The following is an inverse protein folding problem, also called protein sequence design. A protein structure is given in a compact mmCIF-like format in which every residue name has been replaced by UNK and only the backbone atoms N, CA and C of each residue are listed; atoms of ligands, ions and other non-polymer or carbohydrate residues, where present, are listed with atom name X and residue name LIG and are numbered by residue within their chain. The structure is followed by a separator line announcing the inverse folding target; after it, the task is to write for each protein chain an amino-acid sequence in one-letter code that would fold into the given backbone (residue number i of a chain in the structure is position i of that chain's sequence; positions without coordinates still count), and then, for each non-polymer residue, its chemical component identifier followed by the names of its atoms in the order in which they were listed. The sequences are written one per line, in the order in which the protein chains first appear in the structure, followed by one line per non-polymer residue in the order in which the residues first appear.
data_IF_976677792689
#
_entry.id   IF_976677792689
#
_cell.length_a   1.000
_cell.length_b   1.000
_cell.length_c   1.000
_cell.angle_alpha   90.00
_cell.angle_beta   90.00
_cell.angle_gamma   90.00
#
_symmetry.space_group_name_H-M   'P 1'
#
loop_
_entity.id
_entity.type
_entity.pdbx_description
1 polymer ?
#
# COMPACT_ATOMS: atom_id res chain seq x y z
N UNK A 1 11.71 16.18 9.84
CA UNK A 1 12.54 14.83 11.04
C UNK A 1 11.89 15.25 12.56
N UNK A 2 12.38 16.33 13.15
CA UNK A 2 11.97 16.31 15.35
C UNK A 2 10.70 15.93 15.22
N UNK A 3 9.67 16.42 14.36
CA UNK A 3 8.28 16.06 14.55
C UNK A 3 7.67 14.46 14.08
N UNK A 4 8.39 13.62 13.07
CA UNK A 4 8.52 12.57 12.84
C UNK A 4 8.74 11.52 13.64
N UNK A 5 10.04 12.05 14.12
CA UNK A 5 10.47 11.74 15.75
C UNK A 5 9.65 11.07 16.88
N UNK A 6 9.32 12.58 17.28
CA UNK A 6 8.03 12.78 18.29
C UNK A 6 6.79 11.50 18.02
N UNK A 7 6.78 11.94 16.49
CA UNK A 7 5.05 10.95 16.45
C UNK A 7 5.56 9.05 16.52
N UNK A 8 6.92 9.38 15.98
CA UNK A 8 7.28 7.22 16.18
C UNK A 8 7.56 7.01 17.47
N UNK A 9 8.01 8.09 18.30
CA UNK A 9 7.78 7.62 19.60
C UNK A 9 6.41 7.38 20.79
N UNK A 10 5.77 8.46 20.68
CA UNK A 10 4.65 8.56 21.41
C UNK A 10 3.79 7.69 20.85
N UNK A 11 4.02 7.12 19.50
CA UNK A 11 3.32 5.67 18.71
C UNK A 11 3.83 4.36 19.61
N UNK A 12 5.25 4.26 19.33
CA UNK A 12 6.27 3.36 20.28
C UNK A 12 5.50 2.63 21.95
N UNK A 13 5.54 4.13 22.51
CA UNK A 13 5.31 4.21 23.79
C UNK A 13 3.50 3.98 23.81
N UNK A 14 2.56 4.21 23.38
CA UNK A 14 1.24 3.39 23.12
C UNK A 14 1.58 1.84 22.75
N UNK A 15 2.04 1.97 21.73
CA UNK A 15 1.91 0.32 21.55
C UNK A 15 2.89 -0.59 22.73
N UNK A 16 3.84 -0.42 23.09
CA UNK A 16 4.03 -0.96 24.04
C UNK A 16 3.17 -0.73 25.62
N UNK A 17 2.24 -0.41 25.59
CA UNK A 17 1.32 -0.27 26.85
C UNK A 17 0.11 -0.79 26.54
N UNK A 18 -0.15 -1.12 24.81
CA UNK A 18 -1.20 -1.77 24.24
C UNK A 18 -1.26 -3.61 24.56
N UNK A 19 -2.65 -4.19 25.33
CA UNK A 19 -3.04 -5.48 25.18
C UNK A 19 -3.61 -5.68 23.72
N UNK A 20 -3.67 -7.13 23.73
CA UNK A 20 -4.55 -7.57 22.77
C UNK A 20 -6.20 -7.04 22.82
N UNK A 21 -7.35 -6.86 21.82
CA UNK A 21 -6.94 -6.72 20.71
C UNK A 21 -6.25 -5.28 20.05
N UNK A 22 -5.76 -4.18 20.75
CA UNK A 22 -5.43 -3.32 20.46
C UNK A 22 -4.02 -3.49 19.72
N UNK A 23 -3.49 -4.13 20.87
CA UNK A 23 -1.97 -4.58 20.40
C UNK A 23 -1.69 -4.55 19.07
N UNK A 24 -2.23 -5.62 18.69
CA UNK A 24 -2.39 -6.15 17.07
C UNK A 24 -2.76 -5.42 15.93
N UNK A 25 -4.11 -4.41 16.47
CA UNK A 25 -4.60 -3.08 15.59
C UNK A 25 -3.63 -2.61 15.09
N UNK A 26 -2.40 -2.16 16.48
CA UNK A 26 -1.64 -1.16 16.54
C UNK A 26 -0.50 -1.92 15.51
N UNK A 27 -0.04 -3.08 15.12
CA UNK A 27 0.80 -3.87 14.46
C UNK A 27 0.59 -3.76 13.21
N UNK A 28 -0.77 -4.10 12.85
CA UNK A 28 -1.19 -3.75 11.32
C UNK A 28 -1.05 -2.14 10.91
N UNK A 29 -1.01 -1.21 11.60
CA UNK A 29 -0.67 0.20 11.37
C UNK A 29 0.81 0.16 11.15
N UNK A 30 2.29 -0.81 11.07
CA UNK A 30 3.38 -0.97 11.02
C UNK A 30 2.91 -1.67 10.02
N UNK A 31 2.54 -2.46 9.34
CA UNK A 31 2.76 -2.99 8.30
C UNK A 31 3.01 -2.71 6.96
N UNK A 32 2.10 -1.48 6.63
CA UNK A 32 2.26 -0.28 5.73
C UNK A 32 3.33 0.19 5.57
N UNK A 33 4.22 0.71 6.78
CA UNK A 33 5.30 1.10 6.61
C UNK A 33 6.69 -0.02 6.44
N UNK A 34 6.37 -1.08 7.27
CA UNK A 34 6.82 -2.49 6.35
C UNK A 34 6.98 -2.61 4.83
N UNK A 35 6.09 -2.49 4.68
CA UNK A 35 5.77 -2.52 3.15
C UNK A 35 6.71 -1.76 2.27
N UNK A 36 6.73 -0.57 2.61
CA UNK A 36 7.27 0.16 2.03
C UNK A 36 8.96 0.50 1.81
N UNK A 37 9.25 -0.18 3.42
CA UNK A 37 10.80 -0.30 3.66
C UNK A 37 11.43 -1.58 3.17
N UNK A 38 10.53 -2.13 2.97
CA UNK A 38 11.35 -3.80 2.23
C UNK A 38 11.27 -3.85 0.38
N UNK A 39 10.04 -2.99 0.18
CA UNK A 39 10.09 -2.38 -1.37
C UNK A 39 11.61 -1.46 -1.37
N UNK A 40 11.61 -0.53 -0.73
CA UNK A 40 12.64 0.50 -1.00
C UNK A 40 14.15 -0.52 -0.96
N UNK A 41 14.04 -1.01 -0.10
CA UNK A 41 15.17 -2.25 -0.02
C UNK A 41 15.81 -2.76 -0.89
N UNK A 42 14.68 -3.64 -1.66
CA UNK A 42 14.91 -4.31 -2.54
C UNK A 42 15.57 -3.50 -3.77
N UNK A 43 14.42 -2.92 -4.16
CA UNK A 43 14.83 -1.07 -4.88
C UNK A 43 16.25 -1.23 -4.91
N UNK A 44 16.57 -0.68 -3.87
CA UNK A 44 17.87 0.06 -3.39
C UNK A 44 19.01 -1.59 -3.91
N UNK A 45 19.00 -2.99 -3.38
CA UNK A 45 19.91 -3.69 -3.92
C UNK A 45 20.02 -4.08 -5.34
N UNK A 46 18.79 -3.55 -6.01
CA UNK A 46 19.06 -3.85 -7.51
C UNK A 46 19.60 -2.83 -7.91
N UNK A 47 20.24 -2.16 -7.63
CA UNK A 47 20.69 -0.69 -8.16
C UNK A 47 21.76 -0.54 -7.06
N UNK A 48 22.08 -1.74 -7.00
CA UNK A 48 23.53 -1.89 -6.10
C UNK A 48 23.83 -0.74 -4.83
N UNK A 49 23.15 -0.14 -4.36
CA UNK A 49 23.19 0.22 -3.19
C UNK A 49 23.37 -0.14 -2.18
N UNK A 50 24.21 0.33 -1.52
CA UNK A 50 24.61 -0.52 0.48
C UNK A 50 23.50 -0.29 1.00
N UNK A 51 23.21 -1.61 1.92
CA UNK A 51 21.89 -2.06 2.46
C UNK A 51 21.99 -0.69 3.81
N UNK A 52 23.31 -0.62 4.23
CA UNK A 52 23.63 0.83 5.17
C UNK A 52 23.11 2.17 4.93
N UNK A 53 23.26 2.56 3.88
CA UNK A 53 22.50 4.15 3.41
C UNK A 53 21.10 3.97 3.44
N UNK A 54 20.36 2.26 2.71
CA UNK A 54 19.11 2.52 2.67
C UNK A 54 18.17 2.12 3.65
N UNK A 55 18.49 1.62 5.08
CA UNK A 55 18.27 1.98 6.70
C UNK A 55 18.09 3.04 6.80
N UNK A 56 18.87 4.07 6.74
CA UNK A 56 18.92 5.39 6.89
C UNK A 56 17.63 6.30 6.53
N UNK A 57 17.00 5.68 4.98
CA UNK A 57 16.17 6.11 4.45
C UNK A 57 14.31 5.51 4.79
N UNK A 58 14.51 4.53 5.21
CA UNK A 58 13.50 3.82 6.27
C UNK A 58 12.74 4.36 6.81
N UNK A 59 11.22 4.51 7.16
CA UNK A 59 10.43 4.82 8.32
C UNK A 59 10.60 4.07 9.09
N UNK A 60 10.96 4.89 10.37
CA UNK A 60 11.08 4.41 11.18
C UNK A 60 10.13 3.36 12.18
N UNK A 61 8.60 3.64 11.55
CA UNK A 61 7.37 2.41 12.45
C UNK A 61 7.40 1.22 11.45
N UNK A 62 8.38 1.56 10.03
CA UNK A 62 8.45 -0.27 9.69
C UNK A 62 9.74 -0.99 9.91
N UNK A 63 10.20 -0.38 11.04
CA UNK A 63 11.73 -1.06 11.29
C UNK A 63 11.36 -2.58 11.80
N UNK A 64 12.09 -3.64 12.02
CA UNK A 64 11.81 -4.73 12.58
C UNK A 64 13.37 -5.44 13.13
N UNK A 65 12.87 -5.93 14.18
CA UNK A 65 14.18 -6.18 14.96
C UNK A 65 15.43 -7.07 14.23
N UNK A 66 15.16 -8.02 13.22
CA UNK A 66 16.07 -8.34 12.28
C UNK A 66 16.98 -7.79 11.06
N UNK A 67 16.58 -6.15 11.26
CA UNK A 67 16.81 -5.03 9.93
C UNK A 67 18.60 -5.55 9.86
N UNK A 68 19.26 -5.89 10.89
CA UNK A 68 20.28 -6.03 11.59
C UNK A 68 21.06 -7.45 10.46
N UNK A 69 20.20 -8.24 10.01
CA UNK A 69 20.60 -9.41 9.37
C UNK A 69 20.59 -9.00 8.28
N UNK A 70 19.79 -8.23 7.65
CA UNK A 70 19.67 -7.87 6.10
C UNK A 70 20.74 -7.30 5.42
N UNK A 71 21.77 -6.77 6.42
CA UNK A 71 23.31 -6.28 6.07
C UNK A 71 23.82 -7.13 5.28
N UNK A 72 24.06 -8.53 5.75
CA UNK A 72 24.47 -9.95 5.05
C UNK A 72 23.71 -10.10 3.56
N UNK A 73 22.43 -9.82 3.12
CA UNK A 73 21.92 -10.10 2.18
C UNK A 73 22.89 -9.48 0.92
N UNK A 74 23.42 -10.21 -0.14
CA UNK A 74 24.08 -9.57 -1.07
C UNK A 74 23.32 -9.72 -2.38
N UNK A 75 22.17 -10.25 -2.62
CA UNK A 75 21.11 -10.37 -3.87
C UNK A 75 19.68 -9.89 -3.33
N UNK A 76 19.10 -9.55 -4.51
CA UNK A 76 17.88 -9.05 -3.76
C UNK A 76 16.87 -10.51 -3.68
N UNK A 77 17.19 -11.74 -4.22
CA UNK A 77 16.77 -13.14 -4.32
C UNK A 77 16.97 -13.70 -2.19
N UNK A 78 18.26 -13.74 -1.82
CA UNK A 78 18.43 -13.35 -0.52
C UNK A 78 17.82 -12.41 0.28
N UNK A 79 17.78 -11.50 -0.08
CA UNK A 79 16.98 -10.67 0.86
C UNK A 79 15.57 -10.91 1.02
N UNK A 80 15.09 -10.92 -0.51
CA UNK A 80 13.42 -11.38 -0.50
C UNK A 80 13.51 -12.68 0.45
N UNK A 81 14.33 -13.83 0.54
CA UNK A 81 13.84 -14.73 1.69
C UNK A 81 14.57 -14.29 2.87
N UNK A 82 15.08 -13.74 3.36
CA UNK A 82 15.43 -12.98 4.97
C UNK A 82 14.09 -12.21 5.26
N UNK A 83 13.50 -11.40 4.26
CA UNK A 83 12.15 -10.83 4.60
C UNK A 83 11.29 -11.86 4.81
N UNK A 84 11.01 -13.22 4.14
CA UNK A 84 10.08 -13.91 4.29
C UNK A 84 10.02 -14.85 5.46
N UNK A 85 11.26 -15.13 5.76
CA UNK A 85 11.30 -15.80 7.15
C UNK A 85 11.06 -15.17 8.77
N UNK A 86 11.28 -14.20 8.25
CA UNK A 86 11.49 -13.26 9.63
C UNK A 86 10.30 -12.19 9.59
N UNK A 87 9.45 -11.83 8.82
CA UNK A 87 8.58 -11.02 8.82
C UNK A 87 7.05 -11.13 8.99
N UNK A 88 6.18 -11.02 9.94
CA UNK A 88 4.57 -11.17 10.12
C UNK A 88 4.01 -10.70 8.47
N UNK A 89 5.16 -10.50 7.69
CA UNK A 89 4.47 -10.24 5.83
C UNK A 89 4.44 -11.08 5.11
N UNK A 90 5.19 -13.00 5.70
CA UNK A 90 4.81 -13.92 4.89
C UNK A 90 3.71 -14.44 4.39
N UNK A 91 2.70 -14.22 4.74
CA UNK A 91 1.51 -14.89 4.11
C UNK A 91 1.28 -14.22 3.20
N UNK A 92 1.80 -12.89 2.82
CA UNK A 92 1.55 -11.99 1.73
C UNK A 92 2.07 -11.75 0.59
N UNK A 93 3.29 -12.73 0.79
CA UNK A 93 3.81 -12.82 -0.12
C UNK A 93 4.04 -14.18 -0.95
N UNK A 94 3.09 -15.32 -0.29
CA UNK A 94 3.27 -16.19 -1.09
C UNK A 94 2.53 -16.36 -1.92
N UNK A 95 1.60 -15.78 -2.48
CA UNK A 95 0.81 -14.98 -3.68
C UNK A 95 1.35 -14.17 -4.98
N UNK A 96 2.90 -13.74 -4.78
CA UNK A 96 3.24 -12.75 -4.94
C UNK A 96 4.07 -13.55 -5.90
N UNK A 97 5.10 -14.29 -5.83
CA UNK A 97 5.97 -14.67 -6.66
C UNK A 97 6.10 -15.69 -7.39
N UNK A 98 4.90 -16.06 -8.38
CA UNK A 98 5.44 -17.20 -9.56
C UNK A 98 7.07 -16.63 -9.85
N UNK A 99 7.97 -16.74 -10.23
CA UNK A 99 9.68 -17.13 -10.75
C UNK A 99 9.60 -16.11 -11.82
N UNK A 100 9.27 -14.98 -11.80
CA UNK A 100 9.71 -13.95 -12.85
C UNK A 100 10.82 -13.33 -12.04
N UNK A 101 11.87 -12.53 -12.67
CA UNK A 101 13.30 -11.71 -12.62
C UNK A 101 12.75 -10.63 -11.40
N UNK A 102 13.42 -10.18 -10.71
CA UNK A 102 13.13 -9.49 -10.09
C UNK A 102 13.61 -7.61 -10.21
N UNK A 103 12.75 -7.64 -11.39
CA UNK A 103 13.03 -6.24 -12.33
C UNK A 103 12.11 -4.70 -11.75
N UNK A 104 12.65 -3.34 -12.15
CA UNK A 104 11.78 -2.42 -11.28
C UNK A 104 10.33 -2.36 -11.38
N UNK A 105 9.96 -2.89 -12.86
CA UNK A 105 8.48 -3.10 -13.00
C UNK A 105 7.93 -4.35 -12.22
N UNK A 106 8.36 -5.39 -11.95
CA UNK A 106 8.04 -6.04 -10.77
C UNK A 106 8.24 -5.54 -9.73
N UNK A 107 8.70 -4.76 -9.19
CA UNK A 107 8.92 -4.33 -7.84
C UNK A 107 7.45 -3.23 -7.35
N UNK A 108 7.00 -2.55 -8.43
CA UNK A 108 5.91 -2.12 -8.21
C UNK A 108 4.55 -2.59 -7.91
N UNK A 109 4.63 -3.97 -8.98
CA UNK A 109 3.59 -5.01 -8.66
C UNK A 109 3.78 -5.73 -7.74
N UNK A 110 5.21 -6.05 -6.90
CA UNK A 110 5.03 -6.71 -5.96
C UNK A 110 4.60 -6.22 -4.79
N UNK A 111 5.00 -4.23 -4.73
CA UNK A 111 4.43 -3.54 -3.58
C UNK A 111 2.78 -3.58 -3.84
N UNK A 112 2.60 -3.52 -4.79
CA UNK A 112 0.29 -3.52 -4.84
C UNK A 112 0.01 -4.67 -4.64
N UNK A 113 0.60 -5.61 -4.83
CA UNK A 113 0.37 -7.36 -4.28
C UNK A 113 0.45 -7.25 -2.87
N UNK A 114 1.42 -6.91 -2.39
CA UNK A 114 1.27 -7.16 -1.11
C UNK A 114 0.37 -5.81 -0.23
N UNK A 115 0.39 -4.70 -0.60
CA UNK A 115 -0.42 -3.99 -0.45
C UNK A 115 -1.88 -4.23 -0.28
N UNK A 116 -2.34 -5.22 -1.43
CA UNK A 116 -3.74 -5.78 -1.72
C UNK A 116 -3.89 -6.62 -0.07
N UNK A 117 -3.13 -7.59 -0.33
CA UNK A 117 -3.58 -8.59 0.68
C UNK A 117 -3.08 -8.03 2.58
N UNK A 118 -2.42 -6.91 2.20
CA UNK A 118 -2.19 -6.85 3.47
C UNK A 118 -3.80 -5.52 3.77
N UNK A 119 -4.52 -5.02 3.21
CA UNK A 119 -5.59 -4.37 2.64
C UNK A 119 -6.87 -5.40 3.44
N UNK A 120 -6.53 -6.29 2.37
CA UNK A 120 -8.37 -6.99 2.56
C UNK A 120 -7.96 -8.18 4.03
N UNK A 121 -6.63 -8.25 4.39
CA UNK A 121 -6.44 -8.81 5.83
C UNK A 121 -6.59 -7.88 6.89
N UNK A 122 -6.47 -6.78 7.17
CA UNK A 122 -6.52 -5.73 7.76
C UNK A 122 -7.94 -5.30 7.43
N UNK A 123 -8.89 -5.34 7.02
CA UNK A 123 -10.34 -5.29 6.89
C UNK A 123 -10.85 -6.32 7.49
N UNK A 124 -10.60 -7.61 7.09
CA UNK A 124 -11.30 -8.74 7.85
C UNK A 124 -11.06 -8.98 9.56
N UNK A 125 -9.43 -8.00 9.84
CA UNK A 125 -9.54 -8.00 11.55
C UNK A 125 -10.38 -7.44 11.71
N UNK A 126 -10.62 -5.85 11.13
CA UNK A 126 -11.50 -5.01 11.79
C UNK A 126 -13.21 -5.39 11.63
N UNK A 127 -13.68 -5.66 10.73
CA UNK A 127 -14.80 -7.01 10.96
C UNK A 127 -14.84 -7.68 12.19
N UNK A 128 -13.81 -8.40 12.50
CA UNK A 128 -14.03 -9.59 13.34
C UNK A 128 -14.37 -8.36 14.53
N UNK A 129 -13.67 -7.67 14.70
CA UNK A 129 -13.39 -6.28 16.06
C UNK A 129 -15.11 -6.14 16.54
N UNK A 130 -15.79 -5.68 15.17
CA UNK A 130 -17.14 -5.26 14.88
C UNK A 130 -16.71 -3.64 15.84
N UNK A 131 -18.38 -3.27 16.15
CA UNK A 131 -18.74 -2.23 16.90
C UNK A 131 -18.51 -1.01 16.30
N UNK A 132 -18.29 0.40 16.89
CA UNK A 132 -17.83 1.63 16.22
C UNK A 132 -16.39 1.39 16.01
N UNK A 133 -15.63 0.47 16.12
CA UNK A 133 -13.98 0.32 15.11
C UNK A 133 -14.86 -0.99 13.99
N UNK A 134 -15.11 -1.54 13.91
CA UNK A 134 -15.40 -2.11 12.31
C UNK A 134 -16.07 -0.61 11.45
N UNK A 135 -17.25 0.12 11.83
CA UNK A 135 -18.17 0.79 11.18
C UNK A 135 -16.96 1.84 10.67
N UNK A 136 -16.36 2.54 11.36
CA UNK A 136 -15.15 3.42 11.41
C UNK A 136 -14.30 2.87 10.20
N UNK A 137 -13.69 1.99 10.99
CA UNK A 137 -12.17 1.44 10.22
C UNK A 137 -12.52 0.95 8.62
N UNK A 138 -13.29 0.16 8.66
CA UNK A 138 -13.79 -0.74 7.75
C UNK A 138 -13.96 0.53 6.36
N UNK A 139 -14.74 1.53 6.41
CA UNK A 139 -15.29 2.80 5.96
C UNK A 139 -14.02 3.47 5.28
N UNK A 140 -12.79 4.04 6.17
CA UNK A 140 -11.59 4.35 6.33
C UNK A 140 -10.42 3.20 5.50
N UNK A 141 -10.48 1.88 5.13
CA UNK A 141 -9.77 0.92 4.18
C UNK A 141 -10.54 0.79 3.08
N UNK A 142 -11.62 1.11 3.28
CA UNK A 142 -12.62 0.73 1.85
C UNK A 142 -11.99 1.93 1.08
N UNK A 143 -12.33 2.99 1.49
CA UNK A 143 -11.40 4.17 0.67
C UNK A 143 -9.98 4.36 0.51
N UNK A 144 -9.20 3.72 1.25
CA UNK A 144 -8.01 3.62 0.52
C UNK A 144 -7.85 2.09 -0.52
N UNK A 145 -8.50 1.42 -0.61
CA UNK A 145 -8.70 0.36 -1.20
C UNK A 145 -9.28 0.77 -2.40
N UNK A 146 -10.31 1.84 -2.73
CA UNK A 146 -10.66 2.48 -3.79
C UNK A 146 -9.67 3.53 -4.23
N UNK A 147 -9.05 4.26 -3.07
CA UNK A 147 -7.87 4.96 -4.01
C UNK A 147 -6.87 4.26 -4.43
N UNK A 148 -6.66 3.46 -4.31
CA UNK A 148 -5.30 3.00 -4.85
C UNK A 148 -5.80 2.03 -6.11
N UNK A 149 -7.06 1.72 -6.45
CA UNK A 149 -7.57 0.89 -7.42
C UNK A 149 -7.71 2.09 -8.66
N UNK A 150 -7.72 3.05 -8.30
CA UNK A 150 -7.69 4.18 -9.13
C UNK A 150 -6.39 4.94 -9.65
N UNK A 151 -5.68 4.85 -8.58
CA UNK A 151 -3.99 5.26 -8.62
C UNK A 151 -3.09 4.00 -9.57
N UNK A 152 -3.95 3.10 -9.40
CA UNK A 152 -2.89 1.79 -9.78
C UNK A 152 -3.64 1.43 -11.58
N UNK A 153 -4.89 2.21 -11.95
CA UNK A 153 -5.51 2.37 -13.02
C UNK A 153 -4.61 3.13 -14.01
N UNK A 154 -4.66 4.71 -13.21
CA UNK A 154 -4.43 6.06 -14.20
C UNK A 154 -2.68 5.28 -14.46
N UNK A 155 -1.61 5.14 -13.04
CA UNK A 155 -0.47 4.83 -13.29
C UNK A 155 0.15 3.60 -14.19
N UNK A 156 -1.19 3.02 -14.40
CA UNK A 156 -1.27 1.68 -15.81
C UNK A 156 -1.00 2.09 -17.07
N UNK A 157 -1.40 3.49 -16.99
CA UNK A 157 -1.40 4.02 -18.96
C UNK A 157 0.06 3.85 -19.49
N UNK A 158 0.29 4.20 -20.21
CA UNK A 158 1.44 3.25 -20.92
C UNK A 158 2.66 2.61 -20.73
N UNK A 159 2.08 1.68 -19.62
CA UNK A 159 3.16 0.82 -19.32
C UNK A 159 2.61 -0.86 -20.10
N UNK A 160 3.56 -1.78 -19.68
CA UNK A 160 3.56 -3.05 -20.45
C UNK A 160 2.42 -3.94 -20.01
N UNK A 161 2.00 -3.26 -18.72
CA UNK A 161 0.85 -4.22 -17.44
C UNK A 161 -0.44 -4.28 -18.50
N UNK A 162 -0.76 -6.09 -18.51
CA UNK A 162 -2.19 -6.00 -19.18
C UNK A 162 -3.33 -5.76 -18.57
N UNK A 163 -4.46 -6.03 -19.26
CA UNK A 163 -5.96 -5.42 -18.15
C UNK A 163 -6.20 -6.51 -17.47
N UNK A 164 -5.87 -7.67 -17.42
CA UNK A 164 -6.12 -8.85 -16.43
C UNK A 164 -4.94 -8.90 -15.34
N UNK A 165 -3.45 -8.69 -15.41
CA UNK A 165 -2.81 -8.56 -14.44
C UNK A 165 -3.39 -7.25 -13.30
N UNK A 166 -3.31 -6.19 -14.14
CA UNK A 166 -3.97 -4.97 -13.47
C UNK A 166 -5.23 -5.35 -12.37
N UNK A 167 -5.75 -5.85 -12.80
CA UNK A 167 -7.61 -6.79 -12.17
C UNK A 167 -6.87 -7.46 -10.69
N UNK A 168 -5.61 -8.30 -11.26
CA UNK A 168 -5.37 -8.83 -9.76
C UNK A 168 -4.64 -7.93 -8.92
N UNK A 169 -4.43 -6.48 -9.07
CA UNK A 169 -3.77 -5.89 -8.16
C UNK A 169 -4.59 -4.87 -7.26
N UNK A 170 -6.07 -5.46 -7.60
CA UNK A 170 -7.08 -4.16 -6.68
C UNK A 170 -7.66 -5.17 -5.81
N UNK A 171 -7.32 -4.44 -4.51
CA UNK A 171 -7.98 -4.53 -3.23
C UNK A 171 -9.54 -4.96 -3.54
N UNK A 172 -9.79 -5.88 -2.90
CA UNK A 172 -11.58 -6.04 -2.91
C UNK A 172 -12.43 -5.97 -2.09
N UNK A 173 -11.70 -4.74 -0.86
CA UNK A 173 -12.48 -4.64 0.19
C UNK A 173 -13.15 -3.06 0.31
N UNK A 174 -12.90 -2.26 -0.75
CA UNK A 174 -13.65 -1.04 -1.35
C UNK A 174 -14.80 -1.42 -1.84
N UNK A 175 -15.68 -0.08 -2.00
CA UNK A 175 -17.05 0.40 -2.50
C UNK A 175 -17.12 0.16 -4.02
N UNK A 176 -15.79 -0.05 -4.72
CA UNK A 176 -15.83 -0.17 -6.38
C UNK A 176 -15.79 -1.61 -6.40
N UNK A 177 -15.84 -2.19 -5.49
CA UNK A 177 -15.48 -4.01 -5.35
C UNK A 177 -17.36 -4.46 -5.63
N UNK A 178 -18.06 -5.65 -6.64
CA UNK A 178 -17.11 -5.89 -7.18
C UNK A 178 -17.38 -5.14 -8.91
N UNK A 179 -18.24 -4.25 -9.37
CA UNK A 179 -18.75 -3.61 -10.74
C UNK A 179 -17.80 -2.60 -10.94
N UNK A 180 -16.82 -1.92 -9.73
CA UNK A 180 -16.28 -0.51 -10.15
C UNK A 180 -14.99 -0.98 -10.81
N UNK A 181 -14.44 -2.03 -10.08
CA UNK A 181 -13.11 -2.81 -10.38
C UNK A 181 -13.38 -3.38 -11.83
N UNK A 182 -14.08 -3.71 -12.22
CA UNK A 182 -14.27 -4.51 -13.19
C UNK A 182 -14.09 -3.54 -14.52
N UNK A 183 -14.98 -2.64 -14.04
CA UNK A 183 -14.91 -1.25 -14.88
C UNK A 183 -13.45 -0.53 -15.10
N UNK A 184 -12.63 -0.60 -14.15
CA UNK A 184 -11.40 -0.17 -14.07
C UNK A 184 -10.60 -1.01 -14.69
N UNK A 185 -10.75 -2.18 -14.70
CA UNK A 185 -10.20 -2.98 -15.20
C UNK A 185 -10.37 -3.35 -16.65
N UNK A 186 -10.58 -2.73 -17.29
CA UNK A 186 -11.00 -2.50 -18.71
C UNK A 186 -10.81 -1.00 -19.50
N UNK A 187 -10.80 -0.25 -18.56
CA UNK A 187 -10.22 1.51 -18.55
C UNK A 187 -8.84 1.67 -19.57
N UNK A 188 -8.91 2.22 -20.57
CA UNK A 188 -8.08 2.38 -21.32
C UNK A 188 -7.61 4.55 -21.50
N UNK A 189 -8.19 4.93 -20.51
CA UNK A 189 -7.97 6.52 -20.86
C UNK A 189 -8.28 7.02 -19.04
N UNK A 190 -7.86 8.03 -19.22
CA UNK A 190 -8.24 9.05 -18.05
C UNK A 190 -9.77 9.05 -18.15
N UNK A 191 -10.27 9.56 -18.86
CA UNK A 191 -11.97 10.13 -19.28
C UNK A 191 -12.83 9.27 -19.43
N UNK A 192 -11.99 7.70 -18.94
CA UNK A 192 -12.99 6.49 -18.87
C UNK A 192 -13.03 6.26 -16.99
N UNK A 193 -11.88 6.69 -16.73
CA UNK A 193 -11.87 6.30 -15.13
C UNK A 193 -12.56 7.00 -14.23
N UNK A 194 -12.67 8.49 -14.98
CA UNK A 194 -13.40 9.77 -14.36
C UNK A 194 -15.01 9.31 -14.61
N UNK A 195 -15.39 8.92 -15.41
CA UNK A 195 -16.69 8.54 -15.58
C UNK A 195 -17.25 7.43 -14.94
N UNK A 196 -16.53 6.50 -14.45
CA UNK A 196 -16.32 5.06 -13.66
C UNK A 196 -16.45 5.71 -12.27
N UNK A 197 -15.59 6.67 -11.98
CA UNK A 197 -16.10 8.14 -10.70
C UNK A 197 -17.55 8.52 -10.79
N UNK A 198 -18.16 8.78 -11.59
CA UNK A 198 -18.50 9.84 -11.43
C UNK A 198 -20.36 8.95 -10.69
N UNK A 199 -20.35 7.60 -11.10
CA UNK A 199 -21.26 6.64 -10.25
C UNK A 199 -21.14 6.42 -8.97
N UNK A 200 -20.02 7.27 -8.69
CA UNK A 200 -20.37 7.27 -7.10
C UNK A 200 -20.30 8.48 -6.51
N UNK A 201 -20.90 9.24 -5.93
CA UNK A 201 -21.34 10.28 -5.30
C UNK A 201 -20.07 11.12 -4.56
N UNK A 202 -19.32 10.08 -4.20
CA UNK A 202 -18.20 10.26 -2.86
C UNK A 202 -16.58 10.46 -3.76
N UNK A 203 -16.96 9.96 -4.88
CA UNK A 203 -15.73 9.91 -5.87
C UNK A 203 -15.88 11.12 -7.06
N UNK A 204 -17.06 11.58 -7.43
CA UNK A 204 -17.36 12.41 -8.39
C UNK A 204 -16.60 13.44 -8.18
N UNK A 205 -16.66 13.91 -6.74
CA UNK A 205 -15.57 15.44 -6.99
C UNK A 205 -14.58 15.51 -6.85
N UNK A 206 -14.26 14.65 -6.48
CA UNK A 206 -12.35 14.34 -6.64
C UNK A 206 -12.17 14.30 -8.18
N UNK A 207 -12.21 14.03 -8.51
CA UNK A 207 -12.61 13.87 -10.33
C UNK A 207 -12.95 15.33 -11.23
N UNK A 208 -13.60 15.91 -10.59
CA UNK A 208 -14.72 16.44 -11.24
C UNK A 208 -13.99 18.15 -11.59
N UNK A 209 -12.64 18.26 -10.69
CA UNK A 209 -12.34 19.41 -10.43
C UNK A 209 -10.61 19.12 -11.06
N UNK A 210 -9.99 18.34 -11.27
CA UNK A 210 -8.80 17.59 -11.73
C UNK A 210 -8.96 17.87 -13.32
N UNK A 211 -8.39 19.27 -13.22
CA UNK A 211 -8.24 19.83 -14.75
C UNK A 211 -6.53 19.82 -15.23
N UNK A 212 -5.78 19.98 -16.40
CA UNK A 212 -4.88 20.22 -16.17
C UNK A 212 -4.38 21.87 -16.66
N UNK A 213 -5.08 22.42 -15.98
CA UNK A 213 -4.49 23.60 -15.50
C UNK A 213 -3.05 23.83 -14.85
N UNK A 214 -2.36 24.48 -14.94
CA UNK A 214 -0.71 24.76 -14.48
C UNK A 214 -0.95 25.56 -13.28
N UNK A 215 -1.54 25.12 -12.10
CA UNK A 215 -1.64 24.99 -10.64
C UNK A 215 -2.87 24.68 -10.28
N UNK A 216 -3.13 23.78 -10.43
CA UNK A 216 -4.57 22.89 -10.02
C UNK A 216 -4.25 21.82 -9.07
N UNK A 217 -4.56 21.33 -8.05
CA UNK A 217 -4.14 20.50 -7.18
C UNK A 217 -4.41 18.82 -7.77
N UNK A 218 -3.51 18.01 -7.94
CA UNK A 218 -3.00 17.00 -8.15
C UNK A 218 -4.33 15.79 -7.85
N UNK A 219 -4.63 14.94 -8.59
CA UNK A 219 -5.48 13.73 -7.74
C UNK A 219 -5.01 12.98 -6.34
N UNK A 220 -3.69 13.06 -6.18
CA UNK A 220 -3.44 12.68 -5.27
C UNK A 220 -3.68 13.35 -4.06
N UNK A 221 -3.48 14.89 -4.00
CA UNK A 221 -3.56 16.15 -3.05
C UNK A 221 -5.20 15.82 -2.80
N UNK A 222 -6.07 16.02 -3.36
CA UNK A 222 -7.48 15.77 -3.48
C UNK A 222 -8.21 14.50 -2.70
N UNK A 223 -7.23 13.40 -3.29
CA UNK A 223 -7.64 12.40 -1.90
C UNK A 223 -7.23 12.06 -0.99
N UNK A 224 -6.02 13.34 -0.52
CA UNK A 224 -5.33 13.27 0.50
C UNK A 224 -6.52 14.98 1.48
N UNK A 225 -6.84 15.92 0.39
CA UNK A 225 -7.58 16.83 1.22
C UNK A 225 -8.99 15.87 1.56
N UNK A 226 -9.65 15.36 0.92
CA UNK A 226 -11.02 14.01 1.60
C UNK A 226 -10.58 13.30 2.49
N UNK A 227 -9.45 12.76 2.80
CA UNK A 227 -9.03 12.25 3.83
C UNK A 227 -8.89 12.32 5.04
N UNK A 228 -8.58 13.83 5.34
CA UNK A 228 -8.18 14.85 6.53
C UNK A 228 -9.29 15.53 6.34
N UNK A 229 -10.59 15.68 6.22
CA UNK A 229 -11.80 15.97 6.36
C UNK A 229 -12.70 15.13 7.47
#
# INVERSE_FOLDING_TARGET
EKMREKLVSEFRYTRNQAFRPLSVFLDYITYSYMIDNIVLLITGTLHERPISELITKCHPLGTFMQMETLHIASTPSELYNAVLVDTPLAPYFVDCITKHDLDELNIEIIRNTLYRAYLEDFYKLCESLGGATAEIMCNLLAFEADRRSFLITINSFGTELTKEDRAKLYPRCGKLYPYGLAALAKADDFDQVRHIADYYAEYKPLFDDSGDAAGDKTLEDKFFEYEVQ
#
